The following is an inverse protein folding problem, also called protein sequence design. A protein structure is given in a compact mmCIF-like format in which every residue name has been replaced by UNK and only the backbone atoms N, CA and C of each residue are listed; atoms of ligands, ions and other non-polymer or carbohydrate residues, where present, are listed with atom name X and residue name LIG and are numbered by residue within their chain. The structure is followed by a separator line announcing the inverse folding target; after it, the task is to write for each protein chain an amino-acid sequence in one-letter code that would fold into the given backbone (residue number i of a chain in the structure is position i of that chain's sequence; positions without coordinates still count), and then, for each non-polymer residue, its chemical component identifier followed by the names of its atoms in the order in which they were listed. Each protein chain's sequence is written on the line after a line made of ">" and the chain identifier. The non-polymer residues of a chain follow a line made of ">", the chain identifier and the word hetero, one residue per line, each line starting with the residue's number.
data_IF_670072527033
#
_entry.id   IF_670072527033
#
_cell.length_a   1.000
_cell.length_b   1.000
_cell.length_c   1.000
_cell.angle_alpha   90.00
_cell.angle_beta   90.00
_cell.angle_gamma   90.00
#
_symmetry.space_group_name_H-M   'P 1'
#
loop_
_entity.id
_entity.type
_entity.pdbx_description
1 polymer ?
#
# COMPACT_ATOMS: atom_id res chain seq x y z
N UNK A 1 9.28 2.31 -12.72
CA UNK A 1 7.73 2.31 -12.39
C UNK A 1 7.12 2.87 -11.17
N UNK A 2 6.36 3.92 -10.68
CA UNK A 2 5.93 3.59 -9.11
C UNK A 2 5.00 2.66 -9.10
N UNK A 3 5.34 1.70 -8.54
CA UNK A 3 4.07 0.30 -8.12
C UNK A 3 3.55 0.17 -6.76
N UNK A 4 3.82 1.05 -6.31
CA UNK A 4 2.69 1.68 -4.82
C UNK A 4 1.33 1.66 -5.24
N UNK A 5 1.03 2.31 -5.86
CA UNK A 5 -1.09 2.53 -5.71
C UNK A 5 -0.98 0.89 -6.04
N UNK A 6 -0.83 0.01 -7.26
CA UNK A 6 -1.14 -0.64 -7.59
C UNK A 6 -0.76 -2.03 -6.56
N UNK A 7 0.36 -2.23 -5.74
CA UNK A 7 0.70 -3.30 -4.69
C UNK A 7 0.29 -2.82 -3.11
N UNK A 8 -0.37 -1.43 -3.10
CA UNK A 8 -1.45 -0.97 -1.90
C UNK A 8 -2.75 -1.46 -2.20
N UNK A 9 -3.48 -1.60 -3.27
CA UNK A 9 -4.47 -1.89 -3.04
C UNK A 9 -4.90 -3.69 -3.48
N UNK A 10 -3.71 -4.26 -4.24
CA UNK A 10 -3.47 -5.46 -4.21
C UNK A 10 -3.42 -6.49 -2.82
N UNK A 11 -2.49 -5.57 -1.52
CA UNK A 11 -2.41 -6.05 -0.37
C UNK A 11 -3.51 -5.93 0.53
N UNK A 12 -4.43 -5.08 -0.22
CA UNK A 12 -5.53 -4.78 0.96
C UNK A 12 -6.59 -5.86 0.49
N UNK A 13 -6.88 -6.11 -0.76
CA UNK A 13 -7.54 -7.30 -1.39
C UNK A 13 -7.14 -8.62 -1.13
N UNK A 14 -5.88 -9.16 -1.00
CA UNK A 14 -5.47 -10.28 -0.43
C UNK A 14 -5.75 -10.43 0.62
N UNK A 15 -5.56 -9.33 2.07
CA UNK A 15 -6.11 -9.85 3.64
C UNK A 15 -7.60 -9.01 3.01
N UNK A 16 -8.33 -9.17 2.13
CA UNK A 16 -9.94 -9.09 2.31
C UNK A 16 -10.87 -8.37 2.68
N UNK A 17 -10.19 -6.66 3.13
CA UNK A 17 -10.61 -5.92 3.65
C UNK A 17 -10.80 -4.40 2.79
N UNK A 18 -11.77 -3.48 3.00
CA UNK A 18 -12.29 -2.61 2.74
C UNK A 18 -11.00 -1.17 2.90
N UNK A 19 -11.35 -0.44 1.97
CA UNK A 19 -9.97 0.94 2.14
C UNK A 19 -10.64 1.58 3.62
N UNK A 20 -11.54 1.74 3.94
CA UNK A 20 -12.22 1.98 5.12
C UNK A 20 -11.71 0.89 6.54
N UNK A 21 -11.87 -0.06 6.22
CA UNK A 21 -10.66 -0.70 7.54
C UNK A 21 -9.56 -0.47 7.83
N UNK A 22 -8.17 -0.55 6.17
CA UNK A 22 -6.97 -0.09 6.55
C UNK A 22 -6.96 1.58 6.39
N UNK A 23 -7.61 2.33 6.02
CA UNK A 23 -7.86 3.70 6.76
C UNK A 23 -7.87 4.00 8.60
N UNK A 24 -8.88 2.84 8.90
CA UNK A 24 -9.46 3.39 10.29
C UNK A 24 -7.89 2.73 11.12
N UNK A 25 -7.32 1.16 10.66
CA UNK A 25 -5.96 1.07 11.40
C UNK A 25 -5.06 2.10 11.61
N UNK A 26 -4.66 3.04 10.34
CA UNK A 26 -3.50 3.48 10.29
C UNK A 26 -4.12 5.11 10.67
N UNK A 27 -5.39 5.24 11.39
CA UNK A 27 -5.49 6.54 11.93
C UNK A 27 -5.66 7.68 11.02
N UNK A 28 -5.91 6.92 9.66
CA UNK A 28 -6.54 8.28 8.15
C UNK A 28 -7.50 7.76 7.47
N UNK A 29 -7.89 8.61 6.68
CA UNK A 29 -9.42 8.80 6.80
C UNK A 29 -9.39 7.46 4.70
N UNK A 30 -11.21 7.27 4.94
CA UNK A 30 -11.03 5.90 3.53
C UNK A 30 -10.51 7.18 2.27
N UNK A 31 -10.54 8.41 1.88
CA UNK A 31 -10.75 9.37 0.89
C UNK A 31 -8.58 9.51 0.63
N UNK A 32 -8.23 9.32 1.92
CA UNK A 32 -6.40 9.04 1.70
C UNK A 32 -6.38 7.88 1.02
N UNK A 33 -6.85 6.57 1.55
CA UNK A 33 -6.38 5.03 0.89
C UNK A 33 -7.00 5.18 -0.48
N UNK A 34 -8.14 5.88 -1.05
CA UNK A 34 -8.83 6.27 -2.49
C UNK A 34 -7.66 7.01 -3.45
N UNK A 35 -7.14 8.02 -2.61
CA UNK A 35 -5.98 8.45 -3.61
C UNK A 35 -4.92 8.17 -3.71
N UNK A 36 -4.47 7.31 -2.79
CA UNK A 36 -3.15 6.83 -2.49
C UNK A 36 -3.46 5.20 -3.54
N UNK A 37 -4.63 4.84 -3.22
CA UNK A 37 -4.86 3.53 -4.81
C UNK A 37 -4.96 3.92 -6.07
N UNK A 38 -5.46 5.21 -6.26
CA UNK A 38 -5.67 6.12 -7.82
C UNK A 38 -4.26 6.88 -7.89
N UNK A 39 -3.43 7.12 -7.26
CA UNK A 39 -2.05 7.45 -7.19
C UNK A 39 -2.09 9.35 -7.24
N UNK A 40 -3.34 9.56 -7.00
CA UNK A 40 -3.80 11.20 -7.33
C UNK A 40 -2.90 12.07 -6.08
N UNK A 41 -2.66 11.35 -5.08
CA UNK A 41 -1.45 11.86 -3.65
C UNK A 41 -0.17 10.42 -3.16
N UNK A 42 0.38 11.07 -2.32
CA UNK A 42 1.46 9.97 -1.98
C UNK A 42 1.27 10.09 -0.46
N UNK A 43 1.38 9.34 0.47
CA UNK A 43 1.57 8.60 1.73
C UNK A 43 2.58 9.42 1.99
N UNK A 44 2.78 9.82 3.76
CA UNK A 44 4.01 9.83 3.79
C UNK A 44 5.00 8.39 4.25
N UNK A 45 6.04 8.93 4.91
CA UNK A 45 7.44 8.18 5.40
C UNK A 45 6.17 7.32 6.55
N UNK A 46 6.08 7.60 7.54
CA UNK A 46 5.25 6.61 8.63
C UNK A 46 4.16 5.96 8.28
N UNK A 47 2.75 6.64 7.49
CA UNK A 47 1.98 6.20 6.74
C UNK A 47 2.57 4.50 5.59
N UNK A 48 3.48 4.95 5.03
CA UNK A 48 4.23 3.67 4.24
C UNK A 48 4.72 2.53 5.51
N UNK A 49 5.32 3.02 6.07
CA UNK A 49 5.66 2.02 7.91
C UNK A 49 4.35 1.49 8.27
N UNK A 50 3.50 2.49 8.25
CA UNK A 50 2.21 1.57 9.38
C UNK A 50 1.30 0.77 8.19
N UNK A 51 1.19 0.93 7.13
CA UNK A 51 0.56 0.29 6.22
C UNK A 51 1.43 -1.12 6.01
N UNK A 52 2.42 -1.07 5.63
CA UNK A 52 2.91 -2.51 5.43
C UNK A 52 3.08 -3.41 7.01
N UNK A 53 3.42 -2.43 8.12
CA UNK A 53 2.73 -3.35 9.64
C UNK A 53 1.48 -3.87 9.62
N UNK A 54 0.73 -3.59 9.23
CA UNK A 54 -0.91 -3.51 8.68
C UNK A 54 -1.17 -4.87 8.25
N UNK A 55 -0.64 -4.23 6.72
CA UNK A 55 -0.72 -5.42 5.64
C UNK A 55 0.25 -6.69 5.63
N UNK A 56 1.12 -6.64 6.49
CA UNK A 56 2.12 -7.80 6.71
C UNK A 56 3.32 -7.92 5.62
N UNK A 57 3.54 -6.72 5.13
CA UNK A 57 4.41 -6.73 3.66
C UNK A 57 5.82 -5.96 4.02
N UNK A 58 6.64 -5.76 3.37
CA UNK A 58 7.68 -4.92 3.86
C UNK A 58 7.03 -3.56 3.15
N UNK A 59 8.08 -2.83 3.29
CA UNK A 59 8.06 -1.38 2.53
C UNK A 59 8.61 -1.31 0.84
N UNK A 60 9.93 -2.14 0.70
CA UNK A 60 10.54 -2.26 -0.69
C UNK A 60 9.45 -2.68 -1.34
N UNK A 61 8.39 -4.34 -0.69
CA UNK A 61 7.18 -4.25 -1.78
C UNK A 61 6.47 -3.67 -1.57
N UNK A 62 6.01 -2.68 -0.90
CA UNK A 62 5.13 -1.55 -1.53
C UNK A 62 5.55 -0.09 -2.34
N UNK A 63 7.19 -0.46 -1.84
CA UNK A 63 7.82 0.50 -2.45
C UNK A 63 7.70 0.60 -4.39
N UNK A 64 8.12 -1.02 -4.76
CA UNK A 64 8.79 -1.56 -6.38
C UNK A 64 10.60 -1.62 -5.91
N UNK A 65 11.15 -1.65 -4.87
CA UNK A 65 12.68 -1.80 -4.61
C UNK A 65 12.67 -3.42 -4.42
N UNK A 66 12.23 -4.28 -4.15
CA UNK A 66 11.92 -5.66 -4.43
C UNK A 66 12.32 -6.64 -5.76
N UNK A 67 12.94 -7.37 -5.32
CA UNK A 67 13.60 -7.91 -6.94
C UNK A 67 12.70 -8.81 -7.70
N UNK A 68 10.80 -8.63 -6.65
CA UNK A 68 10.26 -9.61 -7.20
C UNK A 68 9.15 -9.80 -9.01
N UNK A 69 9.78 -8.61 -9.39
CA UNK A 69 9.52 -8.74 -11.50
C UNK A 69 10.90 -9.02 -11.49
N UNK A 70 11.64 -9.51 -11.25
CA UNK A 70 13.00 -10.17 -11.55
C UNK A 70 12.71 -11.34 -12.36
N UNK A 71 11.80 -11.94 -11.17
CA UNK A 71 11.98 -13.67 -11.57
C UNK A 71 11.60 -14.42 -13.14
N UNK A 72 10.71 -13.19 -13.65
CA UNK A 72 10.23 -13.59 -15.15
C UNK A 72 10.87 -12.68 -16.18
N UNK A 73 12.06 -12.35 -15.69
CA UNK A 73 12.77 -11.58 -17.23
C UNK A 73 13.43 -12.87 -17.91
#
# INVERSE_FOLDING_TARGET
>A
MNKFKERLRESRKQEGITQKVLAQSIGRTEDCIHDWENGRSEPSIDDIIAIAQFLKVSTDFLLGNDNSDDLFA
#
